data_IF_007713753290
#
_entry.id   IF_007713753290
#
_cell.length_a   1.000
_cell.length_b   1.000
_cell.length_c   1.000
_cell.angle_alpha   90.00
_cell.angle_beta   90.00
_cell.angle_gamma   90.00
#
_symmetry.space_group_name_H-M   'P 1'
#
loop_
_entity.id
_entity.type
_entity.pdbx_description
1 polymer ?
#
# COMPACT_ATOMS: atom_id res chain seq x y z
N UNK A 1 34.16 -9.42 -58.10
CA UNK A 1 32.83 -9.36 -58.20
C UNK A 1 32.44 -9.30 -56.62
N UNK A 2 33.42 -10.04 -56.12
CA UNK A 2 33.05 -10.78 -54.61
C UNK A 2 33.07 -9.99 -53.72
N UNK A 3 34.37 -9.12 -53.52
CA UNK A 3 34.16 -8.29 -52.05
C UNK A 3 32.74 -7.23 -52.02
N UNK A 4 32.24 -7.14 -53.00
CA UNK A 4 30.68 -6.54 -52.63
C UNK A 4 29.91 -7.55 -51.84
N UNK A 5 29.46 -8.49 -52.36
CA UNK A 5 28.99 -9.49 -51.49
C UNK A 5 28.84 -9.92 -50.03
N UNK A 6 30.52 -9.62 -49.82
CA UNK A 6 30.39 -9.74 -48.23
C UNK A 6 30.28 -8.64 -47.88
N UNK A 7 30.25 -7.87 -48.31
CA UNK A 7 30.17 -6.17 -47.47
C UNK A 7 28.40 -6.09 -47.19
N UNK A 8 27.62 -6.58 -48.01
CA UNK A 8 26.49 -6.55 -47.89
C UNK A 8 25.76 -7.33 -47.01
N UNK A 9 26.52 -9.08 -46.67
CA UNK A 9 26.01 -9.88 -46.26
C UNK A 9 26.81 -8.92 -44.66
N UNK A 10 27.66 -8.51 -44.08
CA UNK A 10 27.91 -7.97 -43.29
C UNK A 10 26.99 -6.89 -42.79
N UNK A 11 27.39 -5.80 -43.54
CA UNK A 11 26.09 -5.09 -43.56
C UNK A 11 24.31 -5.56 -42.81
N UNK A 12 24.24 -6.71 -43.06
CA UNK A 12 22.72 -7.18 -43.64
C UNK A 12 22.97 -8.12 -42.08
N UNK A 13 23.67 -8.62 -41.53
CA UNK A 13 24.31 -8.77 -40.05
C UNK A 13 24.44 -8.13 -39.49
N UNK A 14 24.77 -6.93 -39.18
CA UNK A 14 24.84 -6.07 -38.68
C UNK A 14 22.95 -4.88 -38.16
N UNK A 15 22.68 -4.76 -39.21
CA UNK A 15 21.22 -4.60 -38.96
C UNK A 15 20.04 -5.37 -38.78
N UNK A 16 20.80 -6.58 -38.66
CA UNK A 16 20.03 -7.73 -37.68
C UNK A 16 20.43 -7.84 -36.42
N UNK A 17 21.52 -7.11 -36.34
CA UNK A 17 21.91 -7.44 -34.65
C UNK A 17 21.56 -5.87 -34.07
N UNK A 18 21.54 -4.98 -35.05
CA UNK A 18 20.77 -3.07 -34.24
C UNK A 18 19.45 -3.57 -34.26
N UNK A 19 18.48 -4.05 -35.76
CA UNK A 19 17.30 -4.88 -34.86
C UNK A 19 16.61 -5.77 -33.80
N UNK A 20 17.45 -6.70 -33.66
CA UNK A 20 17.47 -7.22 -32.58
C UNK A 20 17.35 -6.44 -30.58
N UNK A 21 18.64 -4.81 -30.73
CA UNK A 21 18.72 -4.57 -29.92
C UNK A 21 17.65 -4.11 -29.69
N UNK A 22 17.17 -2.81 -30.72
CA UNK A 22 15.88 -2.32 -30.86
C UNK A 22 14.59 -2.55 -30.35
N UNK A 23 14.26 -3.81 -30.84
CA UNK A 23 13.53 -4.42 -30.73
C UNK A 23 13.27 -5.32 -28.91
N UNK A 24 14.24 -5.54 -28.62
CA UNK A 24 14.52 -6.33 -27.31
C UNK A 24 14.36 -5.07 -26.49
N UNK A 25 15.25 -3.79 -27.01
CA UNK A 25 15.02 -2.95 -25.52
C UNK A 25 13.70 -2.39 -25.95
N UNK A 26 13.13 -2.25 -26.44
CA UNK A 26 11.20 -1.39 -26.83
C UNK A 26 10.13 -2.08 -25.57
N UNK A 27 10.78 -3.73 -25.25
CA UNK A 27 10.16 -4.08 -24.59
C UNK A 27 11.08 -4.32 -23.40
N UNK A 28 11.80 -4.69 -23.37
CA UNK A 28 12.86 -4.15 -21.83
C UNK A 28 13.18 -3.57 -20.84
N UNK A 29 13.14 -2.19 -21.80
CA UNK A 29 13.27 -0.86 -21.22
C UNK A 29 11.76 -0.11 -21.50
N UNK A 30 11.20 -0.09 -21.83
CA UNK A 30 10.03 0.17 -21.79
C UNK A 30 8.24 -0.39 -21.20
N UNK A 31 8.75 -1.73 -21.11
CA UNK A 31 7.71 -2.33 -20.89
C UNK A 31 7.64 -2.41 -19.38
N UNK A 32 8.58 -2.42 -18.13
CA UNK A 32 8.29 -2.77 -16.94
C UNK A 32 7.18 -1.45 -16.74
N UNK A 33 6.68 -1.40 -15.47
CA UNK A 33 5.89 -0.11 -14.79
C UNK A 33 6.83 0.64 -14.38
N UNK A 34 6.91 2.28 -14.55
CA UNK A 34 7.74 2.64 -14.09
C UNK A 34 7.66 3.13 -12.44
N UNK A 35 6.97 2.48 -11.21
CA UNK A 35 6.76 1.90 -10.32
C UNK A 35 7.52 0.99 -9.85
N UNK A 36 7.62 -0.18 -11.05
CA UNK A 36 8.85 -1.40 -10.41
C UNK A 36 9.56 -0.69 -10.88
N UNK A 37 10.25 0.08 -11.80
CA UNK A 37 11.40 0.35 -11.94
C UNK A 37 11.94 1.29 -10.83
N UNK A 38 11.17 2.21 -10.55
CA UNK A 38 11.55 2.45 -8.97
C UNK A 38 11.84 2.03 -7.82
N UNK A 39 10.75 0.85 -7.20
CA UNK A 39 11.11 -0.17 -6.17
C UNK A 39 12.27 -1.09 -6.28
N UNK A 40 12.36 -1.32 -7.94
CA UNK A 40 14.07 -2.22 -8.17
C UNK A 40 15.15 -0.88 -7.81
N UNK A 41 15.32 -0.11 -8.08
CA UNK A 41 16.08 0.96 -8.10
C UNK A 41 16.02 1.13 -6.68
N UNK A 42 15.39 1.50 -6.00
CA UNK A 42 15.26 1.96 -4.41
C UNK A 42 15.87 0.54 -3.75
N UNK A 43 15.66 -0.99 -4.43
CA UNK A 43 16.43 -2.01 -3.73
C UNK A 43 17.40 -2.23 -4.29
N UNK A 44 18.69 -1.20 -4.91
CA UNK A 44 19.53 -1.59 -4.85
C UNK A 44 19.98 -1.78 -6.28
N UNK A 45 18.96 -2.26 -7.50
CA UNK A 45 19.03 -2.65 -8.71
C UNK A 45 19.70 -1.32 -9.60
N UNK A 46 21.23 -1.70 -9.93
CA UNK A 46 21.90 -0.63 -10.86
C UNK A 46 21.51 -0.68 -12.88
N UNK A 47 20.95 -1.87 -13.03
CA UNK A 47 20.51 -2.12 -14.27
C UNK A 47 18.99 -1.05 -14.41
N UNK A 48 17.89 -0.90 -13.13
CA UNK A 48 16.69 -0.22 -12.92
C UNK A 48 17.20 1.21 -13.04
N UNK A 49 18.07 1.46 -12.28
CA UNK A 49 18.75 2.98 -11.58
C UNK A 49 19.23 3.33 -13.30
N UNK A 50 19.50 2.97 -14.28
CA UNK A 50 19.72 3.18 -15.73
C UNK A 50 19.17 3.50 -16.64
N UNK A 51 17.83 2.26 -16.54
CA UNK A 51 16.74 2.74 -17.02
C UNK A 51 16.04 4.07 -16.84
N UNK A 52 15.89 4.24 -15.62
CA UNK A 52 15.19 5.09 -15.04
C UNK A 52 15.78 6.69 -15.58
N UNK A 53 16.97 6.79 -15.53
CA UNK A 53 17.85 7.64 -16.07
C UNK A 53 17.36 7.97 -17.30
N UNK A 54 17.17 7.12 -17.94
CA UNK A 54 16.88 7.08 -19.45
C UNK A 54 15.76 7.43 -19.86
N UNK A 55 14.34 7.03 -18.72
CA UNK A 55 13.07 6.98 -18.79
C UNK A 55 12.88 8.69 -18.50
N UNK A 56 13.63 9.31 -18.08
CA UNK A 56 13.22 10.79 -17.18
C UNK A 56 12.65 11.68 -18.58
N UNK A 57 13.15 11.33 -19.99
CA UNK A 57 12.31 11.48 -21.35
C UNK A 57 11.75 10.56 -21.48
N UNK A 58 10.66 9.73 -21.40
CA UNK A 58 10.14 8.85 -22.01
C UNK A 58 9.49 8.62 -23.58
N UNK A 59 9.05 9.73 -23.79
CA UNK A 59 8.82 9.97 -25.23
C UNK A 59 9.84 9.91 -26.23
N UNK A 60 10.80 10.48 -25.97
CA UNK A 60 12.56 10.64 -26.19
C UNK A 60 13.00 9.38 -26.29
N UNK A 61 12.94 8.29 -25.33
CA UNK A 61 13.74 7.25 -25.29
C UNK A 61 12.86 6.05 -26.30
N UNK A 62 11.38 6.52 -26.00
CA UNK A 62 10.74 5.62 -27.05
C UNK A 62 10.72 5.97 -28.55
N UNK A 63 10.94 7.31 -28.85
CA UNK A 63 11.04 7.48 -30.60
C UNK A 63 12.71 7.21 -31.03
N UNK A 64 13.56 7.49 -29.96
CA UNK A 64 15.14 6.79 -30.25
C UNK A 64 14.47 5.25 -31.06
N UNK A 65 14.33 4.52 -29.70
CA UNK A 65 14.11 3.21 -30.05
C UNK A 65 13.29 2.79 -31.57
N UNK A 66 11.82 3.47 -31.35
CA UNK A 66 11.35 3.15 -32.87
C UNK A 66 12.03 3.56 -33.98
N UNK A 67 12.46 4.47 -34.23
CA UNK A 67 13.06 5.28 -35.22
C UNK A 67 14.21 4.30 -35.60
N UNK A 68 15.09 4.28 -34.67
CA UNK A 68 16.45 3.02 -34.87
C UNK A 68 15.87 1.43 -35.22
N UNK A 69 14.77 1.29 -34.25
CA UNK A 69 14.05 -0.33 -34.68
C UNK A 69 13.83 -0.23 -36.28
N UNK A 70 12.97 0.93 -36.85
CA UNK A 70 12.83 0.74 -38.49
C UNK A 70 13.25 1.20 -39.01
N UNK A 71 14.28 2.21 -38.80
CA UNK A 71 15.51 2.26 -39.71
C UNK A 71 16.49 1.41 -40.38
N UNK A 72 17.16 0.05 -39.07
CA UNK A 72 17.27 -0.57 -39.38
C UNK A 72 16.72 -2.13 -40.07
N UNK A 73 15.42 -2.58 -39.80
CA UNK A 73 15.35 -3.18 -40.57
C UNK A 73 14.61 -2.47 -41.99
N UNK A 74 14.69 -1.53 -41.94
CA UNK A 74 14.17 -1.19 -43.77
C UNK A 74 15.55 -1.36 -44.11
N UNK A 75 16.28 -0.70 -43.90
CA UNK A 75 18.02 -0.90 -44.87
C UNK A 75 18.50 -2.26 -44.76
N UNK A 76 17.83 -3.21 -43.55
CA UNK A 76 17.66 -4.76 -43.71
C UNK A 76 17.13 -5.00 -45.02
N UNK A 77 16.09 -4.87 -45.57
CA UNK A 77 15.36 -5.33 -46.71
C UNK A 77 16.11 -4.24 -47.48
N UNK A 78 16.21 -3.14 -48.11
CA UNK A 78 16.77 -2.75 -49.22
C UNK A 78 18.08 -3.43 -49.26
N UNK A 79 19.15 -3.92 -48.77
CA UNK A 79 20.25 -4.51 -48.36
C UNK A 79 20.05 -6.28 -48.96
N UNK A 80 18.73 -6.68 -48.29
CA UNK A 80 18.39 -7.78 -49.01
C UNK A 80 17.83 -8.15 -49.83
N UNK A 81 17.49 -6.90 -50.87
CA UNK A 81 16.58 -6.54 -52.27
C UNK A 81 18.43 -6.51 -52.72
N UNK A 82 18.79 -6.10 -52.42
CA UNK A 82 19.98 -5.67 -53.40
C UNK A 82 21.35 -6.70 -53.67
N UNK A 83 20.95 -7.55 -53.18
CA UNK A 83 21.25 -9.23 -53.04
C UNK A 83 20.39 -10.01 -53.70
N UNK A 84 19.39 -10.47 -53.52
CA UNK A 84 18.66 -11.23 -53.57
C UNK A 84 17.25 -10.85 -54.67
N UNK A 85 16.69 -11.85 -55.32
CA UNK A 85 15.82 -11.28 -56.27
C UNK A 85 13.92 -11.16 -55.89
N UNK A 86 13.92 -10.00 -55.55
CA UNK A 86 12.41 -9.67 -55.44
C UNK A 86 11.57 -10.19 -54.46
N UNK A 87 10.46 -11.68 -54.31
CA UNK A 87 9.78 -11.84 -53.48
C UNK A 87 10.84 -12.56 -52.61
N UNK A 88 12.03 -13.38 -53.23
CA UNK A 88 12.69 -13.86 -52.42
C UNK A 88 13.71 -13.03 -51.14
N UNK A 89 13.97 -12.11 -51.26
CA UNK A 89 14.34 -10.56 -50.60
C UNK A 89 13.49 -10.44 -49.54
N UNK A 90 11.94 -10.29 -49.77
CA UNK A 90 11.18 -9.74 -49.53
C UNK A 90 10.88 -11.12 -48.00
N UNK A 91 10.59 -12.19 -48.58
CA UNK A 91 10.56 -13.39 -47.95
C UNK A 91 11.85 -13.62 -46.88
N UNK A 92 12.98 -13.09 -47.07
CA UNK A 92 14.41 -13.93 -46.36
C UNK A 92 14.15 -12.43 -45.21
N UNK A 93 14.07 -11.14 -45.67
CA UNK A 93 14.01 -10.19 -44.72
C UNK A 93 12.97 -9.94 -44.16
N UNK A 94 11.90 -9.97 -44.21
CA UNK A 94 10.69 -10.19 -43.48
C UNK A 94 10.76 -11.71 -42.77
N UNK A 95 11.26 -12.78 -42.56
CA UNK A 95 11.50 -13.90 -41.86
C UNK A 95 12.83 -13.69 -40.40
N UNK A 96 13.63 -13.18 -41.58
CA UNK A 96 14.98 -12.89 -40.68
C UNK A 96 14.64 -11.71 -39.73
N UNK A 97 14.03 -10.80 -40.11
CA UNK A 97 13.79 -9.30 -39.20
C UNK A 97 12.19 -10.03 -37.79
N UNK A 98 11.78 -10.87 -38.38
CA UNK A 98 10.47 -11.70 -37.23
C UNK A 98 11.21 -12.55 -36.36
N UNK A 99 11.90 -13.38 -36.89
CA UNK A 99 12.14 -14.32 -35.80
C UNK A 99 13.96 -13.93 -35.05
N UNK A 100 15.08 -13.57 -35.98
CA UNK A 100 16.24 -13.22 -35.37
C UNK A 100 16.42 -11.83 -34.77
N UNK A 101 15.44 -10.48 -35.51
CA UNK A 101 15.35 -8.97 -35.39
C UNK A 101 14.38 -9.37 -34.09
N UNK A 102 13.27 -9.69 -33.96
CA UNK A 102 12.27 -9.32 -33.03
C UNK A 102 11.83 -10.13 -32.33
N UNK A 103 11.15 -11.55 -32.40
CA UNK A 103 10.70 -12.21 -31.39
C UNK A 103 11.30 -12.96 -30.64
N UNK A 104 12.70 -13.47 -31.03
CA UNK A 104 13.94 -13.93 -30.28
C UNK A 104 14.86 -13.52 -29.34
N UNK A 105 15.47 -11.62 -30.02
CA UNK A 105 15.58 -10.98 -29.04
C UNK A 105 14.69 -10.35 -28.08
N UNK A 106 13.20 -10.30 -28.43
CA UNK A 106 12.19 -9.70 -27.05
C UNK A 106 11.78 -10.58 -26.26
N UNK A 107 11.66 -12.27 -26.46
CA UNK A 107 11.75 -13.14 -25.79
C UNK A 107 13.00 -13.44 -24.42
N UNK A 108 14.05 -13.02 -24.55
CA UNK A 108 15.41 -13.07 -24.15
C UNK A 108 15.45 -11.74 -23.00
N UNK A 109 15.31 -10.37 -23.74
CA UNK A 109 15.67 -9.45 -23.10
C UNK A 109 14.54 -9.04 -22.32
N UNK A 110 13.44 -9.60 -22.34
CA UNK A 110 12.32 -8.99 -21.43
C UNK A 110 12.29 -10.04 -20.47
N UNK A 111 13.26 -11.00 -19.86
CA UNK A 111 13.17 -12.00 -19.05
C UNK A 111 14.30 -11.34 -18.43
N UNK A 112 15.47 -10.64 -18.68
CA UNK A 112 16.77 -9.96 -18.39
C UNK A 112 16.88 -8.42 -18.52
N UNK A 113 15.38 -7.82 -18.20
CA UNK A 113 15.14 -6.57 -18.71
C UNK A 113 15.98 -5.45 -17.91
N UNK A 114 16.19 -5.53 -16.56
CA UNK A 114 17.18 -4.59 -16.00
C UNK A 114 18.71 -4.73 -15.87
N UNK A 115 19.65 -5.72 -16.32
CA UNK A 115 20.76 -5.97 -16.75
C UNK A 115 20.63 -5.72 -17.94
N UNK A 116 20.39 -6.40 -18.98
CA UNK A 116 20.83 -5.87 -20.50
C UNK A 116 20.52 -4.28 -20.89
N UNK A 117 19.07 -3.82 -20.54
CA UNK A 117 18.74 -2.66 -20.18
C UNK A 117 19.63 -1.31 -19.99
N UNK A 118 20.65 -2.10 -18.48
CA UNK A 118 21.52 -1.53 -17.63
C UNK A 118 22.76 -1.08 -18.83
N UNK A 119 22.81 -2.20 -18.97
CA UNK A 119 24.02 -2.56 -19.91
C UNK A 119 24.14 -2.13 -21.46
N UNK A 120 23.26 -1.43 -21.95
CA UNK A 120 22.97 -0.87 -23.11
C UNK A 120 22.50 0.15 -23.03
N UNK A 121 22.26 1.09 -21.79
CA UNK A 121 21.92 2.03 -21.77
C UNK A 121 23.05 3.48 -22.24
N UNK A 122 24.46 2.87 -22.35
CA UNK A 122 25.43 3.90 -22.56
C UNK A 122 24.79 4.00 -24.30
N UNK A 123 24.76 2.39 -24.97
CA UNK A 123 24.63 2.60 -26.48
C UNK A 123 23.69 3.50 -26.80
N UNK A 124 22.51 3.40 -25.60
CA UNK A 124 21.05 3.81 -26.18
C UNK A 124 21.58 5.30 -26.12
N UNK A 125 22.49 5.83 -25.46
CA UNK A 125 22.33 7.44 -25.03
C UNK A 125 23.30 8.10 -26.56
N UNK A 126 24.28 6.99 -26.81
CA UNK A 126 24.14 7.64 -27.95
C UNK A 126 23.52 7.46 -29.30
N UNK A 127 23.05 6.84 -30.02
CA UNK A 127 21.68 6.08 -30.55
C UNK A 127 20.70 7.89 -30.36
N UNK A 128 20.28 8.00 -29.08
CA UNK A 128 19.98 9.42 -28.90
C UNK A 128 20.61 10.47 -29.14
N UNK A 129 21.39 10.72 -29.36
CA UNK A 129 22.11 12.25 -29.63
C UNK A 129 21.82 11.73 -31.11
N UNK A 130 22.48 10.39 -31.84
CA UNK A 130 22.42 10.68 -33.58
C UNK A 130 21.28 10.39 -34.15
N UNK A 131 19.88 10.43 -33.46
CA UNK A 131 18.68 10.21 -33.92
C UNK A 131 17.55 11.41 -33.15
N UNK A 132 18.30 12.24 -32.25
CA UNK A 132 18.13 13.34 -32.06
C UNK A 132 17.13 14.43 -32.52
N UNK A 133 17.90 14.45 -34.06
CA UNK A 133 17.32 15.29 -35.15
C UNK A 133 15.73 15.05 -35.50
N UNK A 134 15.30 13.80 -35.27
CA UNK A 134 14.06 13.25 -35.81
C UNK A 134 13.31 12.45 -34.34
N UNK A 135 13.62 11.91 -33.62
CA UNK A 135 13.52 11.52 -32.59
C UNK A 135 12.57 12.41 -31.48
N UNK A 136 13.31 13.62 -31.27
CA UNK A 136 13.00 14.89 -30.90
C UNK A 136 11.62 15.47 -31.03
N UNK A 137 11.60 16.28 -32.12
CA UNK A 137 10.37 16.22 -32.84
C UNK A 137 8.96 15.69 -32.76
N UNK A 138 9.66 14.09 -33.07
CA UNK A 138 8.60 12.86 -32.89
C UNK A 138 8.03 12.63 -31.04
N UNK A 139 8.62 13.00 -30.64
CA UNK A 139 8.44 12.84 -28.95
C UNK A 139 8.16 13.74 -28.67
N UNK A 140 8.21 15.33 -29.36
CA UNK A 140 7.59 16.41 -29.02
C UNK A 140 5.64 16.70 -29.16
N UNK A 141 5.38 15.94 -30.16
CA UNK A 141 4.39 15.08 -31.28
C UNK A 141 3.78 14.38 -29.95
N UNK A 142 4.24 13.59 -29.42
CA UNK A 142 3.69 12.36 -28.83
C UNK A 142 3.27 13.22 -27.31
N UNK A 143 4.41 14.12 -26.93
CA UNK A 143 4.12 14.93 -25.23
C UNK A 143 2.61 15.78 -25.67
N UNK A 144 2.28 16.06 -26.80
CA UNK A 144 1.14 17.01 -27.17
C UNK A 144 -0.12 16.37 -27.58
N UNK A 145 0.06 15.28 -28.09
CA UNK A 145 -0.73 13.95 -28.13
C UNK A 145 -1.22 12.98 -27.02
N UNK A 146 -0.86 12.62 -26.53
CA UNK A 146 -1.05 11.72 -25.32
C UNK A 146 -0.42 11.97 -23.89
N UNK A 147 0.27 12.89 -23.52
CA UNK A 147 1.26 13.43 -21.84
C UNK A 147 1.79 12.88 -22.13
N UNK A 148 2.26 13.20 -20.36
CA UNK A 148 3.51 12.83 -20.10
C UNK A 148 3.10 11.26 -19.21
N UNK A 149 4.23 9.96 -18.98
CA UNK A 149 4.06 9.50 -18.37
C UNK A 149 4.17 9.63 -16.91
N UNK A 150 3.27 9.37 -16.50
CA UNK A 150 2.72 9.65 -14.97
C UNK A 150 3.00 8.24 -14.29
N UNK A 151 3.39 8.23 -13.03
CA UNK A 151 3.31 7.10 -11.81
C UNK A 151 2.08 6.90 -11.80
N UNK A 152 1.89 5.53 -12.47
CA UNK A 152 0.75 4.56 -12.05
C UNK A 152 0.81 4.48 -11.11
N UNK A 153 0.26 4.99 -9.52
CA UNK A 153 -0.04 4.82 -8.21
C UNK A 153 -0.79 4.19 -8.32
N UNK A 154 -1.18 2.90 -8.00
CA UNK A 154 -2.01 1.77 -7.44
C UNK A 154 -3.26 2.71 -6.51
N UNK A 155 -4.54 2.41 -7.55
CA UNK A 155 -5.93 2.94 -6.44
C UNK A 155 -6.00 1.79 -5.16
N UNK A 156 -6.73 2.46 -4.31
CA UNK A 156 -6.68 1.55 -3.08
C UNK A 156 -7.35 -0.30 -3.59
N UNK A 157 -8.51 0.08 -4.42
CA UNK A 157 -9.01 -1.06 -5.17
C UNK A 157 -7.79 -2.10 -5.82
N UNK A 158 -7.03 -1.14 -6.26
CA UNK A 158 -6.13 -2.10 -6.49
C UNK A 158 -5.15 -2.75 -6.23
N UNK A 159 -4.35 -2.52 -5.08
CA UNK A 159 -4.11 -2.47 -3.89
C UNK A 159 -4.29 -3.39 -2.89
N UNK A 160 -5.01 -3.85 -2.71
CA UNK A 160 -6.39 -4.50 -1.90
C UNK A 160 -6.75 -6.04 -2.69
N UNK A 161 -6.58 -5.54 -4.46
CA UNK A 161 -6.25 -7.30 -4.41
C UNK A 161 -5.28 -8.06 -4.80
N UNK A 162 -4.04 -6.68 -5.26
CA UNK A 162 -2.64 -7.20 -5.54
C UNK A 162 -2.87 -8.17 -3.84
N UNK A 163 -2.88 -7.55 -2.84
CA UNK A 163 -2.63 -8.40 -1.88
C UNK A 163 -3.83 -9.44 -1.46
N UNK A 164 -4.73 -9.76 -2.45
CA UNK A 164 -5.57 -10.85 -1.91
C UNK A 164 -4.60 -11.79 -3.16
N UNK A 165 -4.48 -11.83 -4.72
CA UNK A 165 -3.37 -12.26 -5.22
C UNK A 165 -2.59 -12.65 -4.30
N UNK A 166 -1.44 -12.30 -3.57
CA UNK A 166 -0.66 -12.83 -2.52
C UNK A 166 -0.86 -13.48 -1.94
N UNK A 167 -2.17 -13.46 -1.01
CA UNK A 167 -2.50 -14.73 0.24
C UNK A 167 -3.05 -15.45 -0.44
N UNK A 168 -3.69 -15.65 -1.66
CA UNK A 168 -3.99 -17.12 -2.64
C UNK A 168 -2.58 -17.99 -2.96
N UNK A 169 -1.86 -17.33 -3.53
CA UNK A 169 -0.57 -17.85 -4.37
C UNK A 169 0.43 -18.54 -3.13
N UNK A 170 0.41 -19.63 -3.22
CA UNK A 170 1.56 -20.54 -2.19
C UNK A 170 3.17 -20.23 -2.37
N UNK A 171 3.39 -19.51 -3.36
CA UNK A 171 4.28 -19.29 -3.47
C UNK A 171 5.22 -17.49 -3.27
N UNK A 172 4.22 -16.85 -2.76
CA UNK A 172 4.27 -15.61 -2.19
C UNK A 172 4.79 -15.32 -1.32
N UNK A 173 5.75 -14.54 -0.94
CA UNK A 173 6.70 -14.29 0.44
C UNK A 173 5.58 -13.71 1.13
N UNK A 174 4.36 -13.13 0.86
CA UNK A 174 3.29 -12.37 1.90
C UNK A 174 2.88 -13.38 2.35
N UNK A 175 3.22 -13.85 3.92
CA UNK A 175 2.52 -14.86 4.44
C UNK A 175 0.58 -14.06 4.42
N UNK A 176 -0.40 -15.70 4.96
CA UNK A 176 -1.71 -15.40 4.67
C UNK A 176 -1.78 -14.31 5.79
N UNK A 177 -1.55 -14.65 7.15
CA UNK A 177 -1.67 -13.79 7.95
C UNK A 177 -1.49 -12.43 7.92
N UNK A 178 -0.09 -11.97 7.42
CA UNK A 178 0.74 -10.74 7.20
C UNK A 178 -0.48 -9.85 5.94
N UNK A 179 -0.71 -10.68 4.70
CA UNK A 179 -1.89 -10.11 3.83
C UNK A 179 -3.34 -9.92 4.15
N UNK A 180 -3.73 -10.67 5.12
CA UNK A 180 -4.69 -10.16 5.42
C UNK A 180 -5.04 -9.29 6.81
N UNK A 181 -4.04 -9.45 7.49
CA UNK A 181 -3.93 -7.95 8.51
C UNK A 181 -3.61 -6.74 7.58
N UNK A 182 -2.92 -6.61 6.52
CA UNK A 182 -2.83 -5.07 5.63
C UNK A 182 -4.13 -5.03 5.16
N UNK A 183 -5.01 -5.93 5.09
CA UNK A 183 -6.29 -5.79 3.93
C UNK A 183 -7.44 -4.81 5.29
N UNK A 184 -6.94 -5.95 6.05
CA UNK A 184 -8.12 -5.67 7.59
C UNK A 184 -7.63 -4.10 8.10
N UNK A 185 -6.37 -3.81 7.89
CA UNK A 185 -5.85 -2.43 8.47
C UNK A 185 -6.28 -1.08 6.79
N UNK A 186 -6.23 -1.72 5.67
CA UNK A 186 -6.93 -1.15 4.84
C UNK A 186 -8.09 -0.49 5.09
N UNK A 187 -9.08 -1.18 5.09
CA UNK A 187 -10.27 -1.28 5.55
C UNK A 187 -10.68 -0.03 6.96
N UNK A 188 -10.00 0.33 7.59
CA UNK A 188 -10.09 1.09 8.47
C UNK A 188 -10.73 2.75 7.96
N UNK A 189 -10.72 2.85 6.94
CA UNK A 189 -11.54 3.90 6.70
C UNK A 189 -12.95 3.60 6.21
N UNK A 190 -13.38 2.51 5.72
CA UNK A 190 -14.65 1.98 5.44
C UNK A 190 -14.92 1.52 6.50
N UNK A 191 -14.79 1.85 7.98
CA UNK A 191 -15.23 0.95 9.39
C UNK A 191 -15.81 1.84 10.20
N UNK A 192 -16.84 2.11 10.99
CA UNK A 192 -18.03 2.84 11.46
C UNK A 192 -17.69 2.28 12.91
N UNK A 193 -17.62 3.52 13.88
CA UNK A 193 -17.34 3.53 15.07
C UNK A 193 -18.32 2.39 15.90
N UNK A 194 -20.01 2.60 15.79
CA UNK A 194 -20.96 2.19 15.72
C UNK A 194 -21.20 0.17 15.13
N UNK A 195 -20.07 0.55 14.20
CA UNK A 195 -20.53 -1.34 14.06
C UNK A 195 -19.72 -1.84 14.89
N UNK A 196 -18.59 -1.45 15.11
CA UNK A 196 -17.04 -1.94 15.78
C UNK A 196 -17.26 -2.30 17.58
N UNK A 197 -17.93 -1.02 18.09
CA UNK A 197 -18.20 -1.05 19.55
C UNK A 197 -18.89 -2.20 20.17
N UNK A 198 -18.86 -2.56 21.00
CA UNK A 198 -19.79 -3.40 21.37
C UNK A 198 -21.00 -2.38 22.40
N UNK A 199 -22.45 -3.06 22.52
CA UNK A 199 -23.25 -2.33 23.28
C UNK A 199 -22.65 -2.61 24.71
N UNK A 200 -22.95 -0.55 25.46
CA UNK A 200 -22.59 -0.54 26.89
C UNK A 200 -23.44 -1.37 27.80
N UNK A 201 -23.08 -2.30 28.59
CA UNK A 201 -24.01 -2.51 29.50
C UNK A 201 -24.44 -1.57 30.60
N UNK A 202 -25.80 -1.88 30.87
CA UNK A 202 -26.98 -0.37 31.20
C UNK A 202 -26.40 -0.55 32.81
N UNK A 203 -25.98 -1.32 33.53
CA UNK A 203 -25.26 -1.47 34.73
C UNK A 203 -23.84 -1.23 35.16
N UNK A 204 -23.22 -0.76 33.63
CA UNK A 204 -21.67 -0.12 33.95
C UNK A 204 -21.70 1.30 33.89
N UNK A 205 -23.09 2.05 33.82
CA UNK A 205 -23.35 3.99 33.91
C UNK A 205 -23.40 4.19 35.56
N UNK A 206 -23.06 5.01 35.78
CA UNK A 206 -22.89 5.25 37.12
C UNK A 206 -23.11 6.85 37.48
N UNK A 207 -24.09 7.54 37.63
CA UNK A 207 -24.13 8.99 37.93
C UNK A 207 -23.79 9.48 39.34
N UNK A 208 -22.58 10.12 39.44
CA UNK A 208 -21.90 10.90 39.99
C UNK A 208 -22.32 12.50 40.09
N UNK A 209 -22.31 12.72 41.29
CA UNK A 209 -21.74 14.77 41.74
C UNK A 209 -20.94 15.23 40.69
N UNK A 210 -20.73 16.21 40.43
CA UNK A 210 -19.43 16.84 40.48
C UNK A 210 -19.27 18.59 40.57
N UNK A 211 -18.07 18.46 41.23
CA UNK A 211 -17.46 19.54 41.85
C UNK A 211 -17.08 20.39 40.81
N UNK A 212 -16.37 21.22 40.96
CA UNK A 212 -15.24 22.04 40.32
C UNK A 212 -14.62 20.88 39.54
N UNK A 213 -15.61 20.41 38.17
CA UNK A 213 -15.17 19.27 37.27
C UNK A 213 -14.65 18.30 38.08
N UNK A 214 -14.50 17.98 39.10
CA UNK A 214 -14.26 16.12 40.07
C UNK A 214 -15.22 15.77 40.10
N UNK A 215 -15.39 14.57 40.28
CA UNK A 215 -16.55 13.59 40.81
C UNK A 215 -16.14 13.26 42.75
N UNK A 216 -17.59 13.21 42.86
CA UNK A 216 -17.33 13.41 44.74
C UNK A 216 -18.46 11.69 44.80
N UNK A 217 -17.16 10.64 44.86
CA UNK A 217 -17.48 9.59 45.43
C UNK A 217 -18.22 9.53 46.78
N UNK A 218 -19.13 8.92 46.84
CA UNK A 218 -20.09 8.43 48.23
C UNK A 218 -18.67 7.69 49.15
N UNK A 219 -19.03 8.21 50.13
CA UNK A 219 -18.44 7.34 51.22
C UNK A 219 -18.61 5.95 50.98
N UNK A 220 -18.22 4.77 51.22
CA UNK A 220 -18.14 3.29 51.29
C UNK A 220 -17.62 3.01 52.09
N UNK A 221 -17.59 1.51 52.59
CA UNK A 221 -17.34 0.69 53.79
C UNK A 221 -16.68 -0.53 53.04
N UNK A 222 -15.59 -1.42 53.03
CA UNK A 222 -14.89 -2.05 52.31
C UNK A 222 -15.65 -3.80 52.80
N UNK A 223 -17.02 -3.31 52.61
CA UNK A 223 -17.93 -4.99 52.74
C UNK A 223 -18.65 -5.06 51.61
N UNK A 224 -18.81 -6.26 51.47
CA UNK A 224 -19.89 -6.76 50.23
C UNK A 224 -21.18 -6.10 50.39
N UNK A 225 -21.66 -5.54 51.69
CA UNK A 225 -22.96 -5.09 51.56
C UNK A 225 -23.08 -3.78 51.22
N UNK A 226 -21.82 -2.94 51.00
CA UNK A 226 -21.81 -1.64 50.51
C UNK A 226 -22.61 -1.41 49.45
N UNK A 227 -23.28 -0.08 49.37
CA UNK A 227 -23.98 0.20 48.17
C UNK A 227 -23.72 0.36 46.97
N UNK A 228 -22.38 1.25 46.58
CA UNK A 228 -21.77 1.92 45.89
C UNK A 228 -20.39 0.61 45.57
N UNK A 229 -20.07 -0.20 46.18
CA UNK A 229 -19.44 -1.11 45.90
C UNK A 229 -20.05 -2.50 45.27
N UNK A 230 -21.21 -2.47 45.47
CA UNK A 230 -22.07 -3.55 44.81
C UNK A 230 -22.57 -2.28 43.66
N UNK A 231 -22.83 -1.26 43.11
CA UNK A 231 -22.95 -0.47 42.02
C UNK A 231 -21.83 -0.71 40.95
N UNK A 232 -20.85 -0.80 41.71
CA UNK A 232 -19.33 -1.17 40.81
C UNK A 232 -19.63 -2.58 40.32
N UNK A 233 -19.81 -3.55 40.80
CA UNK A 233 -19.74 -5.00 40.88
C UNK A 233 -20.93 -5.04 39.91
N UNK A 234 -21.95 -4.86 39.87
CA UNK A 234 -23.31 -5.36 39.09
C UNK A 234 -22.95 -5.73 37.83
N UNK A 235 -22.63 -4.34 36.95
CA UNK A 235 -21.95 -5.06 35.71
C UNK A 235 -21.36 -6.27 35.16
N UNK A 236 -20.65 -6.60 36.44
CA UNK A 236 -19.45 -7.77 35.94
C UNK A 236 -18.25 -7.57 34.55
N UNK A 237 -18.30 -5.54 34.84
CA UNK A 237 -17.39 -5.43 33.38
C UNK A 237 -16.32 -4.70 34.25
N UNK A 238 -15.03 -4.50 33.54
CA UNK A 238 -13.62 -4.23 33.58
C UNK A 238 -13.84 -2.58 33.82
N UNK A 239 -14.82 -1.87 33.34
CA UNK A 239 -15.05 -0.70 32.75
C UNK A 239 -16.70 0.11 33.20
N UNK A 240 -16.34 1.16 34.11
CA UNK A 240 -17.64 1.65 34.36
C UNK A 240 -17.70 3.54 34.39
N UNK A 241 -18.56 3.46 33.36
CA UNK A 241 -19.18 5.09 33.59
C UNK A 241 -19.46 6.06 34.08
N UNK A 242 -18.90 6.89 34.47
CA UNK A 242 -18.86 7.95 35.70
C UNK A 242 -19.88 8.44 34.84
N UNK A 243 -21.16 9.05 34.33
CA UNK A 243 -22.06 10.16 34.20
C UNK A 243 -21.99 11.59 35.33
N UNK A 244 -22.46 12.58 34.63
CA UNK A 244 -22.77 13.72 35.49
C UNK A 244 -24.30 13.93 35.30
N UNK A 245 -25.16 14.45 36.21
CA UNK A 245 -26.54 14.68 36.69
C UNK A 245 -26.87 14.46 34.98
N UNK A 246 -26.40 15.29 34.28
CA UNK A 246 -27.09 15.38 32.68
C UNK A 246 -26.69 14.18 31.67
N UNK A 247 -26.32 12.98 32.14
CA UNK A 247 -26.03 11.97 32.15
C UNK A 247 -25.00 11.84 31.02
N UNK A 248 -24.02 13.05 31.11
CA UNK A 248 -22.46 13.25 30.22
C UNK A 248 -21.97 12.61 30.56
N UNK A 249 -21.13 11.34 29.72
CA UNK A 249 -20.19 11.17 30.58
C UNK A 249 -18.87 11.47 30.31
N UNK A 250 -18.11 11.69 32.10
CA UNK A 250 -16.92 12.48 32.65
C UNK A 250 -15.89 11.34 32.32
N UNK A 251 -16.07 10.48 33.15
CA UNK A 251 -14.72 9.55 33.52
C UNK A 251 -15.44 8.16 33.26
N UNK A 252 -14.37 7.12 33.27
CA UNK A 252 -14.58 5.70 33.38
C UNK A 252 -13.77 5.15 34.25
N UNK A 253 -14.16 4.33 35.51
CA UNK A 253 -13.43 3.68 36.83
C UNK A 253 -12.91 2.28 36.06
N UNK A 254 -12.03 1.86 36.59
CA UNK A 254 -11.57 0.80 36.41
C UNK A 254 -12.20 -0.88 37.45
N UNK A 255 -12.83 -0.39 37.52
CA UNK A 255 -14.19 -1.61 38.55
C UNK A 255 -12.57 -2.81 39.02
N UNK A 256 -12.14 -3.16 38.25
CA UNK A 256 -10.76 -4.31 39.14
C UNK A 256 -10.00 -3.90 39.88
N UNK A 257 -9.30 -2.88 39.19
CA UNK A 257 -8.44 -2.24 40.00
C UNK A 257 -9.17 -1.35 41.15
N UNK A 258 -9.92 -1.02 41.20
CA UNK A 258 -10.63 -0.45 42.21
C UNK A 258 -10.63 -1.46 43.42
N UNK A 259 -11.81 -2.21 43.20
CA UNK A 259 -12.34 -3.07 43.81
C UNK A 259 -11.50 -4.17 44.46
N UNK A 260 -10.14 -4.25 43.69
CA UNK A 260 -9.27 -5.16 44.12
C UNK A 260 -8.72 -4.32 45.25
N UNK A 261 -8.16 -2.56 44.83
CA UNK A 261 -7.40 -2.49 45.69
C UNK A 261 -7.82 -2.17 46.90
N UNK A 262 -9.73 -2.08 47.10
CA UNK A 262 -10.58 -2.02 48.50
C UNK A 262 -10.50 -2.86 49.19
N UNK A 263 -10.15 -4.41 48.24
CA UNK A 263 -10.17 -5.62 49.38
C UNK A 263 -8.68 -5.82 50.06
N UNK A 264 -7.86 -5.03 49.36
CA UNK A 264 -6.05 -4.95 49.85
C UNK A 264 -6.00 -4.23 51.11
N UNK A 265 -6.66 -3.05 50.60
CA UNK A 265 -6.49 -1.74 51.26
C UNK A 265 -7.43 -1.00 52.29
N UNK A 266 -8.27 -1.23 52.38
CA UNK A 266 -9.76 -1.32 53.13
C UNK A 266 -10.32 0.42 52.49
N UNK A 267 -11.22 0.97 53.53
CA UNK A 267 -11.87 2.31 52.91
C UNK A 267 -11.18 3.33 52.62
N UNK A 268 -9.66 3.59 52.32
CA UNK A 268 -9.10 4.13 52.02
C UNK A 268 -8.61 4.72 50.88
N UNK A 269 -9.06 3.62 50.28
CA UNK A 269 -8.82 3.51 48.99
C UNK A 269 -9.52 4.98 48.08
N UNK A 270 -8.80 5.69 47.74
CA UNK A 270 -9.55 7.08 46.51
C UNK A 270 -9.86 6.40 45.23
N UNK A 271 -10.96 6.22 45.00
CA UNK A 271 -11.46 5.95 43.56
C UNK A 271 -11.13 6.84 42.62
N UNK A 272 -11.04 8.08 42.85
CA UNK A 272 -10.70 8.60 41.70
C UNK A 272 -8.46 8.41 41.00
N UNK A 273 -8.15 8.04 41.86
CA UNK A 273 -7.18 7.47 41.30
C UNK A 273 -7.39 6.12 39.79
N UNK A 274 -8.09 5.34 39.92
CA UNK A 274 -8.34 4.43 39.16
C UNK A 274 -9.59 4.92 38.29
N UNK A 275 -9.39 6.03 37.96
CA UNK A 275 -10.54 6.78 36.57
C UNK A 275 -9.81 7.16 36.24
N UNK A 276 -10.35 7.36 34.77
CA UNK A 276 -9.29 7.56 33.24
C UNK A 276 -10.37 8.54 32.83
N UNK A 277 -10.11 9.04 31.78
CA UNK A 277 -10.58 9.75 31.03
C UNK A 277 -11.14 9.21 29.58
N UNK A 278 -12.28 8.92 29.40
CA UNK A 278 -12.52 8.27 27.61
C UNK A 278 -12.21 9.28 26.79
N UNK A 279 -12.40 9.02 25.52
CA UNK A 279 -12.59 9.67 24.19
C UNK A 279 -14.02 9.83 23.95
N UNK A 280 -14.65 10.23 24.22
CA UNK A 280 -16.16 10.79 23.96
C UNK A 280 -16.38 10.71 22.02
N UNK A 281 -17.28 9.86 21.45
CA UNK A 281 -17.34 10.49 19.94
C UNK A 281 -18.99 10.25 20.16
N UNK A 282 -19.61 11.09 19.28
CA UNK A 282 -21.42 11.35 19.57
C UNK A 282 -22.13 11.12 18.31
N UNK A 283 -21.47 10.55 16.91
CA UNK A 283 -21.29 10.29 15.67
C UNK A 283 -21.23 8.36 15.61
N UNK A 284 -22.20 7.86 15.71
CA UNK A 284 -22.02 6.54 15.33
C UNK A 284 -21.48 6.30 14.08
N UNK A 285 -21.37 7.03 13.01
CA UNK A 285 -20.77 6.98 11.60
C UNK A 285 -19.36 7.48 11.63
N UNK A 286 -18.62 8.02 12.90
CA UNK A 286 -17.45 8.45 12.87
C UNK A 286 -16.44 7.02 12.50
N UNK A 287 -15.72 6.94 11.18
CA UNK A 287 -15.02 6.32 11.07
C UNK A 287 -13.77 5.97 11.81
N UNK A 288 -13.32 4.58 12.15
CA UNK A 288 -11.84 4.13 13.10
C UNK A 288 -10.81 5.00 12.55
N UNK A 289 -10.28 5.48 11.88
CA UNK A 289 -8.98 6.17 11.29
C UNK A 289 -9.17 7.76 11.98
N UNK A 290 -10.38 8.41 11.89
CA UNK A 290 -10.35 9.66 12.63
C UNK A 290 -10.71 9.34 14.14
N UNK A 291 -11.11 8.33 14.59
CA UNK A 291 -11.01 8.04 16.20
C UNK A 291 -9.27 7.64 16.59
N UNK A 292 -8.73 7.32 15.09
CA UNK A 292 -7.13 6.71 15.97
C UNK A 292 -6.26 8.07 15.75
N UNK A 293 -6.65 9.15 14.97
CA UNK A 293 -6.06 10.11 14.78
C UNK A 293 -6.34 11.32 16.22
N UNK A 294 -7.34 11.07 16.56
CA UNK A 294 -7.58 11.60 17.57
C UNK A 294 -7.23 11.29 19.14
N UNK A 295 -6.83 9.92 19.43
CA UNK A 295 -5.91 9.15 20.46
C UNK A 295 -4.53 9.83 20.46
N UNK A 296 -3.97 9.76 18.95
CA UNK A 296 -2.75 10.07 19.06
C UNK A 296 -2.56 11.67 18.99
N UNK A 297 -3.30 12.13 18.81
CA UNK A 297 -3.22 13.86 19.41
C UNK A 297 -3.56 14.20 20.79
N UNK A 298 -4.39 13.16 21.42
CA UNK A 298 -4.35 13.82 23.04
C UNK A 298 -3.26 12.81 23.63
N UNK A 299 -2.63 12.09 22.98
CA UNK A 299 -1.40 11.18 23.58
C UNK A 299 -0.12 11.82 23.59
N UNK A 300 0.31 12.78 22.60
CA UNK A 300 1.19 13.82 22.15
C UNK A 300 1.25 14.93 23.13
N UNK A 301 0.31 15.21 24.23
CA UNK A 301 0.21 16.52 25.00
C UNK A 301 1.17 16.49 26.21
N UNK A 302 2.60 17.08 26.01
CA UNK A 302 3.57 16.76 27.42
C UNK A 302 2.61 16.91 28.77
N UNK A 303 1.60 17.63 28.93
CA UNK A 303 1.35 17.96 30.72
C UNK A 303 0.54 17.13 30.94
N UNK A 304 0.01 15.57 30.26
CA UNK A 304 -0.58 14.56 30.92
C UNK A 304 0.20 13.58 31.13
N UNK A 305 0.02 12.56 31.76
CA UNK A 305 0.61 10.96 32.00
C UNK A 305 0.09 10.27 30.96
N UNK A 306 0.67 9.34 30.25
CA UNK A 306 1.03 8.53 29.20
C UNK A 306 -0.50 7.70 29.92
N UNK A 307 -1.72 8.01 28.14
CA UNK A 307 -2.81 7.38 28.34
C UNK A 307 -3.05 6.03 28.56
N UNK A 308 -3.16 5.40 29.30
CA UNK A 308 -3.39 3.75 29.77
C UNK A 308 -4.77 3.66 29.38
N UNK A 309 -5.05 2.20 28.86
CA UNK A 309 -6.12 1.90 27.76
C UNK A 309 -7.15 2.71 27.32
N UNK A 310 -7.06 3.28 25.89
CA UNK A 310 -7.69 3.69 24.91
C UNK A 310 -9.38 2.60 25.21
N UNK A 311 -9.93 3.78 25.75
CA UNK A 311 -11.06 3.46 26.06
C UNK A 311 -11.92 4.64 24.88
N UNK A 312 -13.22 3.73 24.05
CA UNK A 312 -13.92 5.02 23.55
C UNK A 312 -14.87 4.43 23.75
N UNK A 313 -16.02 5.40 24.06
CA UNK A 313 -17.18 5.73 24.34
C UNK A 313 -18.01 6.48 23.10
N UNK A 314 -18.94 5.44 22.46
CA UNK A 314 -20.32 5.91 21.67
C UNK A 314 -21.06 6.54 22.31
N UNK A 315 -21.31 7.56 22.44
CA UNK A 315 -22.14 8.20 23.12
C UNK A 315 -23.51 9.12 22.61
N UNK A 316 -24.55 8.28 22.10
CA UNK A 316 -25.46 8.76 21.43
C UNK A 316 -26.90 8.51 22.34
N UNK A 317 -28.22 9.34 22.58
CA UNK A 317 -29.31 9.14 23.43
C UNK A 317 -29.57 7.76 23.20
N UNK A 318 -29.82 6.70 22.20
CA UNK A 318 -30.51 6.27 21.75
C UNK A 318 -29.29 4.39 22.09
N UNK A 319 -28.14 5.05 21.59
CA UNK A 319 -27.44 3.99 21.64
C UNK A 319 -25.79 4.23 21.99
N UNK A 320 -25.22 3.56 23.04
CA UNK A 320 -24.35 3.93 23.79
C UNK A 320 -23.00 2.44 24.06
N UNK A 321 -22.34 2.62 23.50
CA UNK A 321 -21.15 1.26 22.99
C UNK A 321 -20.22 1.79 23.70
N UNK A 322 -18.94 0.98 23.27
CA UNK A 322 -17.88 0.87 24.43
C UNK A 322 -16.90 0.14 23.12
N UNK A 323 -15.61 0.86 23.11
CA UNK A 323 -14.61 0.07 22.26
C UNK A 323 -13.29 0.55 22.89
N UNK A 324 -12.83 -0.48 23.54
CA UNK A 324 -11.70 -1.13 23.95
C UNK A 324 -10.34 -1.12 22.89
N UNK A 325 -8.97 -0.57 23.31
CA UNK A 325 -7.56 -0.86 22.54
C UNK A 325 -7.79 -2.29 22.38
N UNK A 326 -8.53 -2.79 23.33
CA UNK A 326 -8.05 -4.61 22.58
C UNK A 326 -8.84 -4.90 21.76
N UNK A 327 -10.35 -5.15 21.69
CA UNK A 327 -11.53 -5.09 20.72
C UNK A 327 -11.11 -4.53 19.37
N UNK A 328 -10.57 -3.30 19.42
CA UNK A 328 -10.12 -3.17 18.54
C UNK A 328 -8.68 -3.59 17.36
N UNK A 329 -8.23 -3.96 18.39
CA UNK A 329 -7.10 -5.30 17.97
C UNK A 329 -7.26 -6.33 17.66
N UNK A 330 -8.53 -7.16 18.21
CA UNK A 330 -9.01 -7.75 18.06
C UNK A 330 -9.97 -8.24 16.74
N UNK A 331 -10.50 -7.08 16.50
CA UNK A 331 -11.17 -7.13 15.46
C UNK A 331 -10.73 -6.51 14.15
N UNK A 332 -8.99 -5.88 14.32
CA UNK A 332 -8.06 -6.15 13.32
C UNK A 332 -7.37 -7.52 13.20
N UNK A 333 -7.27 -8.16 13.72
CA UNK A 333 -7.08 -10.16 14.20
C UNK A 333 -8.28 -10.85 13.47
N UNK A 334 -9.19 -10.38 13.72
CA UNK A 334 -10.34 -11.12 13.10
C UNK A 334 -10.23 -11.86 11.58
N UNK A 335 -9.64 -12.73 11.26
CA UNK A 335 -10.01 -14.11 10.04
C UNK A 335 -8.13 -13.59 9.93
N UNK A 336 -7.79 -13.51 10.70
CA UNK A 336 -6.34 -13.05 10.05
C UNK A 336 -5.35 -15.01 10.58
N UNK A 337 -6.01 -15.66 11.38
CA UNK A 337 -5.59 -16.46 12.09
C UNK A 337 -6.72 -17.61 11.47
N UNK A 338 -7.53 -17.45 10.72
CA UNK A 338 -8.02 -18.69 10.04
C UNK A 338 -7.54 -19.62 9.00
N UNK A 339 -7.27 -20.52 9.31
CA UNK A 339 -6.72 -21.44 8.28
C UNK A 339 -7.54 -21.67 7.12
N UNK A 340 -6.30 -21.35 5.49
CA UNK A 340 -7.11 -21.29 4.38
C UNK A 340 -8.41 -22.99 4.18
N UNK A 341 -8.99 -22.15 3.91
CA UNK A 341 -10.57 -23.36 4.10
C UNK A 341 -9.47 -24.32 2.87
N UNK A 342 -9.61 -25.68 3.10
CA UNK A 342 -9.23 -26.97 2.09
C UNK A 342 -10.24 -26.87 0.98
N UNK A 343 -9.49 -26.20 -0.56
CA UNK A 343 -9.48 -26.18 -1.74
C UNK A 343 -10.67 -27.90 -2.07
N UNK A 344 -11.86 -27.83 -1.99
CA UNK A 344 -13.06 -28.79 -1.94
C UNK A 344 -12.75 -28.96 -3.84
#
# INVERSE_FOLDING_TARGET
>A
MNDMGWVTWLGMAICLSQSAMFSGLNLGMLGPSRLRLQVAAKGGDVGAQRILALREDFHLLLTTILWGNVAANTLLALLADSILTGVVAFAVSTVGITLFGEIVPQSYISRHAYIVGGVLAPLVRVYRFLLYPVAWPSARMLDWLVGEEGLGLFREEDLREMLRLHIGDDSSEVSHVEGRGALNFLALDDRNLGEEAEPLHPASIVSLPFIAGQPVFPSYEADRTDAFLQAIHASHRNWIVVTDHEQHPRLVLNAHTFLRAVLMDGDGVDPARHCHRPLVVTDPKTRLEAVLAQIELQSRRPDRPALHPTLILLWTPSDKRVLTGVDLLENLLRGVAEPKAPLG
#
